data_IF_470544379778
#
_entry.id   IF_470544379778
#
_cell.length_a   1.000
_cell.length_b   1.000
_cell.length_c   1.000
_cell.angle_alpha   90.00
_cell.angle_beta   90.00
_cell.angle_gamma   90.00
#
_symmetry.space_group_name_H-M   'P 1'
#
loop_
_entity.id
_entity.type
_entity.pdbx_description
1 polymer ?
#
# COMPACT_ATOMS: atom_id res chain seq x y z
N UNK A 1 -10.70 8.97 28.83
CA UNK A 1 -9.91 8.38 27.66
C UNK A 1 -11.05 7.39 27.12
N UNK A 2 -11.67 7.77 25.98
CA UNK A 2 -11.95 5.88 25.07
C UNK A 2 -10.73 5.07 25.14
N UNK A 3 -10.48 3.84 25.99
CA UNK A 3 -9.69 3.17 25.85
C UNK A 3 -10.06 2.17 24.37
N UNK A 4 -9.22 2.21 23.75
CA UNK A 4 -9.31 1.26 22.05
C UNK A 4 -8.48 0.17 21.92
N UNK A 5 -8.41 -0.47 23.25
CA UNK A 5 -7.90 -2.01 23.63
C UNK A 5 -8.29 -3.17 23.21
N UNK A 6 -9.39 -3.29 23.42
CA UNK A 6 -10.34 -4.30 22.85
C UNK A 6 -10.86 -3.90 21.27
N UNK A 7 -10.47 -3.11 20.38
CA UNK A 7 -10.72 -2.69 18.52
C UNK A 7 -9.33 -2.88 18.80
N UNK A 8 -8.12 -2.53 19.17
CA UNK A 8 -6.98 -3.00 18.83
C UNK A 8 -6.70 -4.31 18.82
N UNK A 9 -6.55 -5.34 19.91
CA UNK A 9 -6.70 -6.65 19.58
C UNK A 9 -7.38 -7.35 18.51
N UNK A 10 -9.19 -6.68 18.63
CA UNK A 10 -9.58 -7.04 17.39
C UNK A 10 -9.14 -6.92 16.21
N UNK A 11 -8.56 -5.88 15.54
CA UNK A 11 -8.02 -5.52 13.98
C UNK A 11 -6.61 -6.27 14.36
N UNK A 12 -6.14 -6.07 14.98
CA UNK A 12 -4.48 -6.91 15.30
C UNK A 12 -4.93 -8.64 14.66
N UNK A 13 -6.25 -9.00 15.63
CA UNK A 13 -6.43 -10.30 15.50
C UNK A 13 -6.81 -10.57 13.63
N UNK A 14 -7.55 -9.63 12.83
CA UNK A 14 -8.12 -9.71 11.91
C UNK A 14 -6.74 -9.48 10.58
N UNK A 15 -5.82 -8.52 11.11
CA UNK A 15 -4.67 -8.17 10.32
C UNK A 15 -3.82 -9.64 10.54
N UNK A 16 -3.86 -10.73 11.52
CA UNK A 16 -2.85 -11.84 11.39
C UNK A 16 -3.59 -13.07 10.63
N UNK A 17 -4.72 -12.80 10.76
CA UNK A 17 -5.77 -13.76 10.06
C UNK A 17 -5.82 -13.42 8.40
N UNK A 18 -5.33 -12.36 8.24
CA UNK A 18 -5.07 -11.43 6.59
C UNK A 18 -3.67 -12.25 6.29
N UNK A 19 -2.72 -12.67 6.24
CA UNK A 19 -1.54 -13.17 6.36
C UNK A 19 -2.32 -14.59 5.72
N UNK A 20 -2.89 -15.17 5.84
CA UNK A 20 -3.19 -16.54 5.02
C UNK A 20 -4.18 -16.43 4.10
N UNK A 21 -3.89 -16.52 2.83
CA UNK A 21 -4.81 -16.05 1.56
C UNK A 21 -6.04 -16.76 1.68
N UNK A 22 -6.23 -18.00 2.20
CA UNK A 22 -7.53 -18.96 2.21
C UNK A 22 -8.30 -18.00 3.49
N UNK A 23 -8.01 -17.42 3.70
CA UNK A 23 -9.11 -16.21 4.69
C UNK A 23 -9.57 -15.20 3.76
N UNK A 24 -8.48 -14.60 2.75
CA UNK A 24 -9.45 -13.51 2.50
C UNK A 24 -10.60 -13.23 1.41
N UNK A 25 -11.04 -14.21 0.49
CA UNK A 25 -12.30 -13.99 0.13
C UNK A 25 -13.13 -14.25 1.10
N UNK A 26 -13.10 -14.36 2.31
CA UNK A 26 -14.22 -14.61 3.88
C UNK A 26 -14.17 -13.01 4.19
N UNK A 27 -12.41 -12.47 4.40
CA UNK A 27 -12.59 -11.51 5.16
C UNK A 27 -12.71 -10.34 4.40
N UNK A 28 -12.86 -10.27 3.20
CA UNK A 28 -13.20 -9.41 2.15
C UNK A 28 -14.92 -9.21 1.97
N UNK A 29 -15.40 -10.28 2.38
CA UNK A 29 -17.43 -10.47 2.27
C UNK A 29 -17.35 -9.89 3.70
N UNK A 30 -16.56 -9.67 4.43
CA UNK A 30 -17.27 -9.75 5.93
C UNK A 30 -16.57 -8.56 6.83
N UNK A 31 -15.50 -8.22 6.56
CA UNK A 31 -14.78 -6.77 6.76
C UNK A 31 -14.35 -5.71 6.07
N UNK A 32 -14.16 -5.91 5.05
CA UNK A 32 -13.04 -5.21 4.13
C UNK A 32 -13.59 -3.25 4.03
N UNK A 33 -14.99 -3.12 4.45
CA UNK A 33 -15.59 -2.39 4.38
C UNK A 33 -15.29 -1.67 6.22
N UNK A 34 -15.44 -2.50 7.00
CA UNK A 34 -14.79 -2.26 8.28
C UNK A 34 -13.72 -1.13 8.40
N UNK A 35 -12.93 -2.49 7.62
CA UNK A 35 -11.03 -2.51 7.53
C UNK A 35 -10.89 -0.97 7.19
N UNK A 36 -11.61 -0.66 5.66
CA UNK A 36 -11.28 0.34 4.78
C UNK A 36 -11.91 1.98 6.32
N UNK A 37 -12.92 1.83 7.15
CA UNK A 37 -13.40 2.76 8.13
C UNK A 37 -12.05 2.90 8.78
N UNK A 38 -12.06 2.01 9.80
CA UNK A 38 -10.77 1.74 10.58
C UNK A 38 -9.49 2.35 10.17
N UNK A 39 -9.13 2.14 8.98
CA UNK A 39 -7.83 2.84 8.38
C UNK A 39 -7.98 4.73 8.21
N UNK A 40 -9.14 4.91 8.96
CA UNK A 40 -9.09 6.72 9.09
C UNK A 40 -9.43 6.08 10.37
N UNK A 41 -9.01 5.50 11.24
CA UNK A 41 -9.89 6.07 12.81
C UNK A 41 -8.45 7.18 13.90
N UNK A 42 -9.18 8.01 14.62
CA UNK A 42 -8.22 8.86 15.05
C UNK A 42 -6.98 8.01 15.77
N UNK A 43 -7.08 7.14 16.28
CA UNK A 43 -5.98 6.08 16.72
C UNK A 43 -4.76 5.11 16.13
N UNK A 44 -3.72 5.47 16.26
CA UNK A 44 -2.55 5.17 15.63
C UNK A 44 -2.80 3.96 15.46
N UNK A 45 -3.02 2.64 16.57
CA UNK A 45 -2.56 1.91 16.61
C UNK A 45 -3.59 0.83 15.58
N UNK A 46 -5.46 1.48 15.75
CA UNK A 46 -6.12 1.19 14.91
C UNK A 46 -5.83 1.07 13.24
N UNK A 47 -5.40 2.48 13.07
CA UNK A 47 -4.87 2.26 11.56
C UNK A 47 -4.07 1.70 11.46
N UNK A 48 -2.79 1.44 12.02
CA UNK A 48 -1.62 0.51 11.85
C UNK A 48 -2.31 -0.98 11.28
N UNK A 49 -3.14 -1.31 12.59
CA UNK A 49 -3.71 -3.40 12.47
C UNK A 49 -4.57 -3.00 10.79
N UNK A 50 -5.31 -1.82 10.51
CA UNK A 50 -6.12 -2.21 9.47
C UNK A 50 -5.74 -1.88 8.34
N UNK A 51 -4.38 -0.87 8.06
CA UNK A 51 -3.82 -0.78 6.77
C UNK A 51 -3.27 -2.04 6.28
N UNK A 52 -2.72 -2.77 7.38
CA UNK A 52 -1.60 -4.12 7.44
C UNK A 52 -2.85 -5.18 6.98
N UNK A 53 -3.73 -5.29 7.89
CA UNK A 53 -4.93 -6.10 6.89
C UNK A 53 -5.35 -5.80 5.47
N UNK A 54 -5.54 -5.09 5.03
CA UNK A 54 -5.58 -4.57 4.02
C UNK A 54 -4.80 -5.15 2.42
N UNK A 55 -3.62 -4.42 3.17
CA UNK A 55 -2.46 -4.47 3.00
C UNK A 55 -2.34 -6.23 2.14
N UNK A 56 -2.18 -6.96 2.79
CA UNK A 56 -2.78 -8.68 2.92
C UNK A 56 -3.88 -8.85 2.14
N UNK A 57 -4.76 -8.24 2.12
CA UNK A 57 -5.93 -8.99 0.88
C UNK A 57 -5.38 -8.15 -0.33
N UNK A 58 -4.58 -7.07 -0.76
CA UNK A 58 -4.57 -6.45 -1.86
C UNK A 58 -3.47 -7.54 -2.50
N UNK A 59 -2.97 -8.58 -2.43
CA UNK A 59 -2.33 -9.72 -2.64
C UNK A 59 -2.92 -10.95 -3.46
N UNK A 60 -4.08 -10.77 -3.42
CA UNK A 60 -5.00 -11.67 -3.91
C UNK A 60 -5.66 -10.87 -5.33
N UNK A 61 -6.19 -11.22 -6.24
CA UNK A 61 -6.44 -11.22 -7.50
C UNK A 61 -8.27 -10.87 -7.75
N UNK A 62 -8.42 -11.77 -6.74
CA UNK A 62 -9.89 -12.40 -6.68
C UNK A 62 -10.74 -11.42 -6.11
N UNK A 63 -10.11 -10.31 -5.29
CA UNK A 63 -10.78 -9.27 -4.80
C UNK A 63 -10.79 -8.05 -4.86
N UNK A 64 -9.98 -7.66 -6.06
CA UNK A 64 -9.81 -6.69 -6.67
C UNK A 64 -10.73 -5.56 -6.88
N UNK A 65 -11.45 -5.87 -7.40
CA UNK A 65 -13.27 -4.99 -7.36
C UNK A 65 -13.59 -5.05 -6.45
N UNK A 66 -13.77 -5.51 -5.35
CA UNK A 66 -14.66 -4.91 -4.34
C UNK A 66 -13.50 -4.45 -3.11
N UNK A 67 -12.11 -4.75 -3.61
CA UNK A 67 -10.99 -3.48 -2.92
C UNK A 67 -10.96 -2.03 -3.52
N UNK A 68 -11.23 -2.08 -5.15
CA UNK A 68 -11.52 -0.34 -5.82
C UNK A 68 -12.74 -0.25 -5.25
N UNK A 69 -13.65 -0.66 -5.09
CA UNK A 69 -15.29 -0.35 -4.50
C UNK A 69 -15.09 0.18 -3.03
N UNK A 70 -14.46 -0.41 -2.52
CA UNK A 70 -14.42 0.14 -1.12
C UNK A 70 -13.49 1.45 -0.96
N UNK A 71 -12.53 2.21 -2.18
CA UNK A 71 -11.97 2.89 -1.79
C UNK A 71 -10.57 2.51 -1.32
N UNK A 72 -10.06 1.58 -1.31
CA UNK A 72 -9.19 1.13 -0.46
C UNK A 72 -7.44 1.37 -1.57
N UNK A 73 -7.36 1.56 -2.81
CA UNK A 73 -6.62 2.31 -3.49
C UNK A 73 -5.86 3.41 -2.54
N UNK A 74 -7.20 4.41 -2.65
CA UNK A 74 -6.90 5.70 -2.60
C UNK A 74 -6.24 5.44 -1.13
N UNK A 75 -6.68 5.19 0.03
CA UNK A 75 -6.07 4.71 1.35
C UNK A 75 -4.79 4.12 1.54
N UNK A 76 -4.21 3.61 0.42
CA UNK A 76 -2.68 3.21 -0.06
C UNK A 76 -2.37 3.88 0.02
N UNK A 77 -2.50 4.60 -1.01
CA UNK A 77 -1.61 5.77 -1.65
C UNK A 77 -1.29 6.81 -0.68
N UNK A 78 -2.53 7.19 0.09
CA UNK A 78 -2.30 7.88 1.22
C UNK A 78 -1.06 7.44 2.18
N UNK A 79 -1.29 6.41 2.52
CA UNK A 79 -0.20 5.98 3.66
C UNK A 79 1.16 5.77 3.24
N UNK A 80 1.42 5.57 1.83
CA UNK A 80 2.80 5.44 1.07
C UNK A 80 3.35 7.13 1.30
N UNK A 81 2.71 7.99 1.12
CA UNK A 81 3.26 9.02 1.57
C UNK A 81 4.15 9.23 2.53
N UNK A 82 5.67 9.66 2.65
CA UNK A 82 6.62 10.11 3.54
C UNK A 82 5.78 11.14 4.39
N UNK A 83 5.40 11.03 5.63
CA UNK A 83 4.56 11.87 6.24
C UNK A 83 4.72 11.60 7.91
N UNK A 84 4.71 12.57 8.72
CA UNK A 84 5.12 12.77 10.13
C UNK A 84 4.20 11.93 11.18
N UNK A 85 3.02 11.78 10.35
CA UNK A 85 1.70 10.88 11.27
C UNK A 85 1.30 9.75 10.95
N UNK A 86 2.14 9.01 9.91
CA UNK A 86 2.63 7.75 9.45
C UNK A 86 4.02 6.93 9.75
N UNK A 87 3.74 6.01 10.74
CA UNK A 87 4.67 5.32 11.24
C UNK A 87 5.58 4.73 9.62
N UNK A 88 7.16 4.64 9.64
CA UNK A 88 7.68 3.77 8.85
C UNK A 88 7.31 2.85 8.50
N UNK A 89 6.68 1.81 9.33
CA UNK A 89 6.23 0.37 9.25
C UNK A 89 4.57 0.32 8.31
N UNK A 90 3.65 1.85 8.58
CA UNK A 90 3.04 1.62 7.83
C UNK A 90 3.29 2.17 6.18
N UNK A 91 3.82 3.31 6.02
CA UNK A 91 4.31 3.09 5.20
C UNK A 91 4.92 1.91 3.96
N UNK A 92 5.97 1.39 4.63
CA UNK A 92 6.45 0.49 4.34
C UNK A 92 5.53 -0.47 3.61
N UNK A 93 4.34 -0.45 4.32
CA UNK A 93 3.49 -1.85 4.14
C UNK A 93 1.96 -1.50 3.37
N UNK A 94 2.14 -0.06 2.96
CA UNK A 94 1.32 0.89 2.19
C UNK A 94 2.05 0.18 0.51
N UNK A 95 3.17 0.45 0.83
CA UNK A 95 4.24 0.29 -0.65
C UNK A 95 4.59 -1.16 -0.74
N UNK A 96 4.22 -1.44 0.02
CA UNK A 96 4.13 -3.27 -0.44
C UNK A 96 3.24 -3.78 -0.59
N UNK A 97 1.92 -3.40 -0.45
CA UNK A 97 0.26 -3.50 -0.94
C UNK A 97 0.27 -3.05 -2.09
N UNK A 98 1.07 -1.85 -2.42
CA UNK A 98 0.79 -1.45 -3.82
C UNK A 98 1.86 -2.08 -4.84
N UNK A 99 2.88 -2.56 -4.18
CA UNK A 99 3.59 -3.66 -5.16
C UNK A 99 2.92 -4.98 -5.09
N UNK A 100 2.23 -5.71 -4.25
CA UNK A 100 1.38 -6.71 -4.35
C UNK A 100 0.35 -6.80 -5.32
N UNK A 101 -0.78 -5.11 -5.66
CA UNK A 101 -1.84 -5.23 -6.20
C UNK A 101 -0.75 -4.65 -8.05
N UNK A 102 0.19 -4.02 -8.00
CA UNK A 102 0.53 -3.90 -9.40
C UNK A 102 1.31 -4.87 -9.83
N UNK A 103 1.67 -6.37 -9.55
CA UNK A 103 1.45 -7.45 -10.19
C UNK A 103 0.68 -7.96 -11.18
N UNK A 104 -0.53 -7.15 -10.88
CA UNK A 104 -1.55 -7.31 -11.82
C UNK A 104 -1.82 -6.93 -12.32
N UNK A 105 -1.97 -6.47 -13.90
CA UNK A 105 -2.12 -6.06 -15.27
C UNK A 105 -3.30 -4.60 -15.37
N UNK A 106 -4.45 -5.39 -14.48
CA UNK A 106 -5.52 -4.89 -14.80
C UNK A 106 -5.90 -3.68 -13.56
N UNK A 107 -4.49 -3.31 -12.86
CA UNK A 107 -4.69 -2.51 -11.64
C UNK A 107 -3.83 -1.75 -11.97
N UNK A 108 -2.57 -2.09 -12.44
CA UNK A 108 -1.42 -1.05 -12.98
C UNK A 108 -1.75 0.70 -13.46
N UNK A 109 -2.61 0.60 -14.31
CA UNK A 109 -3.33 1.89 -15.09
C UNK A 109 -4.14 3.09 -13.93
N UNK A 110 -4.72 2.00 -13.33
CA UNK A 110 -5.84 2.87 -11.96
C UNK A 110 -4.85 2.96 -11.06
N UNK A 111 -3.78 2.64 -10.21
CA UNK A 111 -2.95 2.72 -9.89
C UNK A 111 -2.06 4.29 -9.91
N UNK A 112 -1.91 4.03 -11.51
CA UNK A 112 -0.92 5.59 -11.57
C UNK A 112 -2.13 6.52 -11.98
N UNK A 113 -3.84 6.30 -12.40
CA UNK A 113 -4.51 7.17 -12.44
C UNK A 113 -4.87 8.21 -10.84
N UNK A 114 -4.48 6.65 -10.45
CA UNK A 114 -5.02 7.41 -8.97
C UNK A 114 -4.15 8.10 -8.06
N UNK A 115 -2.45 8.20 -8.47
CA UNK A 115 -1.58 9.38 -7.78
C UNK A 115 -0.61 8.69 -7.40
N UNK A 116 -0.63 7.12 -7.79
CA UNK A 116 0.33 6.16 -6.82
C UNK A 116 1.85 6.71 -7.00
N UNK A 117 2.30 7.04 -8.09
CA UNK A 117 3.53 7.85 -8.51
C UNK A 117 4.07 9.05 -7.48
N UNK A 118 3.50 9.84 -7.23
CA UNK A 118 4.22 10.91 -6.21
C UNK A 118 4.61 10.38 -5.23
N UNK A 119 3.97 9.45 -4.24
CA UNK A 119 4.08 9.06 -2.58
C UNK A 119 5.53 8.09 -2.85
N UNK A 120 5.60 6.89 -4.24
CA UNK A 120 7.01 6.38 -4.45
C UNK A 120 7.92 7.51 -4.59
N UNK A 121 7.84 8.35 -5.73
CA UNK A 121 8.97 9.53 -6.15
C UNK A 121 9.38 9.83 -5.08
N UNK A 122 8.59 10.73 -3.73
CA UNK A 122 9.23 10.91 -2.88
C UNK A 122 9.50 9.85 -1.68
N UNK A 123 9.45 8.63 -1.13
CA UNK A 123 9.75 7.67 -0.62
C UNK A 123 11.00 6.99 -1.12
N UNK A 124 11.20 6.99 -2.26
CA UNK A 124 12.73 6.31 -3.49
C UNK A 124 13.24 7.32 -2.46
N UNK A 125 13.19 8.27 -1.80
CA UNK A 125 14.61 9.67 -0.91
C UNK A 125 15.02 9.63 0.46
N UNK A 126 13.88 8.09 0.93
CA UNK A 126 14.50 7.47 2.09
C UNK A 126 15.65 7.41 2.15
N UNK A 127 16.01 6.86 3.85
CA UNK A 127 17.29 6.19 3.95
C UNK A 127 17.22 4.56 4.05
N UNK A 128 15.96 4.43 4.27
CA UNK A 128 15.45 2.94 4.78
C UNK A 128 15.79 2.37 2.99
N UNK A 129 16.71 1.28 3.48
CA UNK A 129 17.11 0.28 2.43
C UNK A 129 15.60 -0.49 2.18
N UNK A 130 14.98 -1.38 2.98
CA UNK A 130 13.66 -1.60 2.60
C UNK A 130 12.76 -0.83 1.78
N UNK A 131 12.23 -0.05 2.77
CA UNK A 131 11.42 1.14 1.40
C UNK A 131 11.65 1.16 0.35
N UNK A 132 13.49 1.54 0.22
CA UNK A 132 13.56 1.75 -1.58
C UNK A 132 13.33 0.49 -2.23
N UNK A 133 14.08 -0.50 -1.77
CA UNK A 133 13.28 -1.86 -2.71
C UNK A 133 12.33 -1.75 -2.86
N UNK A 134 11.37 -1.74 -1.82
CA UNK A 134 9.95 -2.02 -2.21
C UNK A 134 9.02 -0.74 -3.44
N UNK A 135 9.88 0.73 -3.14
CA UNK A 135 9.73 1.36 -3.93
C UNK A 135 9.79 0.73 -5.62
N UNK A 136 11.22 0.83 -5.35
CA UNK A 136 11.58 0.35 -6.62
C UNK A 136 10.51 -1.06 -7.57
N UNK A 137 10.75 -1.83 -6.65
CA UNK A 137 9.98 -2.88 -7.32
C UNK A 137 8.46 -2.53 -7.75
N UNK A 138 7.82 -1.53 -7.36
CA UNK A 138 6.38 -0.96 -7.20
C UNK A 138 6.43 -0.71 -8.51
N UNK A 139 7.77 0.22 -9.05
CA UNK A 139 7.85 1.20 -10.10
C UNK A 139 8.22 -0.13 -11.30
N UNK A 140 8.82 -0.85 -10.82
CA UNK A 140 8.87 -2.08 -11.96
C UNK A 140 7.97 -2.49 -12.59
N UNK A 141 6.60 -3.07 -11.51
CA UNK A 141 5.62 -3.67 -11.57
C UNK A 141 4.72 -2.83 -12.50
N UNK A 142 4.47 -1.02 -12.06
CA UNK A 142 3.69 -0.48 -12.94
C UNK A 142 4.33 -0.12 -13.92
N UNK A 143 5.80 0.35 -14.09
CA UNK A 143 6.20 0.06 -15.94
C UNK A 143 6.00 -0.90 -16.81
N UNK A 144 5.46 -2.27 -16.77
CA UNK A 144 5.03 -3.14 -17.21
C UNK A 144 4.05 -2.83 -18.05
N UNK A 145 2.75 -2.31 -17.73
CA UNK A 145 2.05 -1.08 -18.54
C UNK A 145 2.71 -0.63 -19.70
N UNK A 146 2.37 -0.84 -20.56
CA UNK A 146 2.96 0.71 -21.70
C UNK A 146 1.74 1.89 -21.78
N UNK A 147 0.87 1.83 -21.06
CA UNK A 147 0.27 3.47 -20.79
C UNK A 147 0.73 4.41 -19.72
N UNK A 148 1.32 3.12 -18.60
CA UNK A 148 2.03 4.07 -17.74
C UNK A 148 3.32 4.75 -17.65
N UNK A 149 4.08 4.33 -18.73
CA UNK A 149 5.42 4.77 -19.02
C UNK A 149 5.22 6.47 -18.84
N UNK A 150 4.56 6.61 -20.23
CA UNK A 150 4.77 8.42 -20.10
C UNK A 150 4.21 9.09 -19.39
N UNK A 151 3.47 8.55 -18.49
CA UNK A 151 2.99 9.23 -17.57
C UNK A 151 4.37 8.73 -15.81
N UNK A 152 4.44 8.04 -15.59
CA UNK A 152 5.67 7.76 -15.28
C UNK A 152 7.28 8.26 -15.24
N UNK A 153 7.42 8.80 -16.70
CA UNK A 153 8.63 9.75 -16.91
C UNK A 153 8.21 11.37 -16.59
N UNK A 154 7.05 11.23 -16.70
CA UNK A 154 6.56 13.07 -16.83
C UNK A 154 6.11 13.22 -15.03
N UNK A 155 6.55 12.31 -14.29
CA UNK A 155 6.19 12.57 -12.73
C UNK A 155 7.77 12.65 -12.01
N UNK A 156 8.93 12.54 -12.77
CA UNK A 156 9.70 12.59 -11.83
C UNK A 156 10.31 11.57 -11.49
N UNK A 157 10.01 10.37 -11.73
CA UNK A 157 10.73 8.82 -11.70
C UNK A 157 11.69 8.80 -12.18
N UNK A 158 12.30 9.51 -13.20
CA UNK A 158 14.21 9.44 -13.76
C UNK A 158 14.58 9.92 -12.91
N UNK A 159 14.82 11.03 -12.17
CA UNK A 159 15.89 11.20 -10.82
C UNK A 159 15.35 10.65 -9.88
N UNK A 160 14.37 9.85 -9.36
CA UNK A 160 15.03 9.36 -8.27
C UNK A 160 15.16 7.55 -8.48
N UNK A 161 14.87 6.88 -9.99
CA UNK A 161 15.60 5.91 -10.04
C UNK A 161 17.18 5.68 -10.08
N UNK A 162 17.48 7.30 -11.01
CA UNK A 162 18.76 7.77 -10.91
C UNK A 162 19.54 7.84 -9.30
N UNK A 163 18.56 7.80 -8.15
CA UNK A 163 19.51 8.05 -7.24
C UNK A 163 19.61 6.83 -6.35
N UNK A 164 18.65 6.04 -6.60
CA UNK A 164 18.19 4.50 -6.13
C UNK A 164 19.55 3.77 -6.84
N UNK A 165 20.19 3.96 -8.12
CA UNK A 165 21.10 3.33 -8.54
C UNK A 165 22.55 3.86 -7.95
N UNK A 166 22.07 4.51 -7.14
CA UNK A 166 23.72 4.98 -6.73
C UNK A 166 23.83 4.11 -4.96
N UNK A 167 22.32 3.39 -5.00
CA UNK A 167 22.38 2.91 -3.73
C UNK A 167 23.47 1.61 -3.40
N UNK A 168 24.24 1.68 -1.97
CA UNK A 168 24.99 1.00 -1.94
C UNK A 168 24.11 -0.44 -1.43
N UNK A 169 22.84 -0.76 -1.45
CA UNK A 169 22.02 -1.91 -1.52
C UNK A 169 23.24 -2.83 -2.39
N UNK A 170 22.95 -4.34 -1.78
CA UNK A 170 23.41 -5.22 -2.58
C UNK A 170 22.36 -6.17 -3.60
#
# INVERSE_FOLDING_TARGET
>A
KSDFETTRYCLLVLSNLSVSRENHSRLVKEVLVTLANFSKHRDIKCRQHAVFALGNLCANSDNLEKIIEAGVLKTLITYAFPNTDTSMNVQFQAIAALRGLATHNTIRMQLVREGALEPLVLAARTESVEVQREVAATLCNLSLAEENKVSMARNGIIPALIALLQSQDP
#
